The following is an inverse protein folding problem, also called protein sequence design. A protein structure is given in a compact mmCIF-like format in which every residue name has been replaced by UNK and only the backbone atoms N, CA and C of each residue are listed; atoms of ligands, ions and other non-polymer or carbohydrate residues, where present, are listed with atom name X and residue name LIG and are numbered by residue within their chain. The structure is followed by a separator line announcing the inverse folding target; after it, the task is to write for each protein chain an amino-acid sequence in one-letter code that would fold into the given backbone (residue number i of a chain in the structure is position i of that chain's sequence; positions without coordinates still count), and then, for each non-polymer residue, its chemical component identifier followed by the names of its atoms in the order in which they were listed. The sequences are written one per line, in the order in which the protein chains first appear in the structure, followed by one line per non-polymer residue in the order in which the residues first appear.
data_IF_777265489738
#
_entry.id   IF_777265489738
#
_cell.length_a   1.000
_cell.length_b   1.000
_cell.length_c   1.000
_cell.angle_alpha   90.00
_cell.angle_beta   90.00
_cell.angle_gamma   90.00
#
_symmetry.space_group_name_H-M   'P 1'
#
loop_
_entity.id
_entity.type
_entity.pdbx_description
1 polymer ?
#
# COMPACT_ATOMS: atom_id res chain seq x y z
N UNK A 1 0.28 7.69 12.12
CA UNK A 1 1.64 8.14 11.47
C UNK A 1 0.82 8.74 10.19
N UNK A 2 1.56 9.93 9.79
CA UNK A 2 1.74 10.84 8.32
C UNK A 2 2.56 9.39 7.85
N UNK A 3 2.07 9.43 6.15
CA UNK A 3 3.03 8.53 5.44
C UNK A 3 3.30 9.77 4.74
N UNK A 4 4.74 10.26 4.92
CA UNK A 4 5.42 11.11 4.27
C UNK A 4 6.30 11.51 3.14
N UNK A 5 6.23 9.52 2.73
CA UNK A 5 6.90 9.55 1.25
C UNK A 5 6.65 8.40 0.79
N UNK A 6 4.78 9.16 0.07
CA UNK A 6 4.13 8.35 -0.79
C UNK A 6 4.75 8.24 -1.61
N UNK A 7 4.91 7.15 -2.59
CA UNK A 7 5.50 7.09 -3.97
C UNK A 7 4.38 6.98 -4.93
N UNK A 8 3.04 5.88 -4.67
CA UNK A 8 2.17 5.71 -5.33
C UNK A 8 0.99 5.62 -4.33
N UNK A 9 -0.45 5.29 -5.16
CA UNK A 9 -1.44 4.88 -4.44
C UNK A 9 -2.51 4.82 -5.20
N UNK A 10 -3.45 3.43 -4.63
CA UNK A 10 -4.45 2.82 -5.54
C UNK A 10 -5.62 2.39 -4.91
N UNK A 11 -6.94 2.60 -5.08
CA UNK A 11 -8.11 2.32 -4.72
C UNK A 11 -7.86 0.87 -4.47
N UNK A 12 -8.72 0.25 -3.44
CA UNK A 12 -9.39 -1.02 -4.00
C UNK A 12 -10.46 -1.19 -4.58
N UNK A 13 -10.19 -2.17 -5.37
CA UNK A 13 -10.97 -3.11 -6.73
C UNK A 13 -12.47 -3.69 -5.86
N UNK A 14 -13.74 -3.43 -6.51
CA UNK A 14 -14.98 -4.28 -5.69
C UNK A 14 -14.83 -5.30 -7.09
N UNK A 15 -15.26 -6.88 -6.48
CA UNK A 15 -15.83 -6.85 -4.94
C UNK A 15 -15.02 -7.50 -4.28
N UNK A 16 -13.68 -7.53 -3.93
CA UNK A 16 -12.19 -7.94 -3.30
C UNK A 16 -12.20 -6.53 -2.25
N UNK A 17 -11.97 -5.61 -2.42
CA UNK A 17 -12.18 -4.39 -1.34
C UNK A 17 -12.96 -4.17 -0.81
N UNK A 18 -12.67 -3.56 0.55
CA UNK A 18 -14.23 -2.32 0.55
C UNK A 18 -14.11 -1.15 0.17
N UNK A 19 -15.29 -0.12 -0.04
CA UNK A 19 -15.32 1.15 -0.33
C UNK A 19 -13.96 1.83 -0.08
N UNK A 20 -13.75 1.97 1.06
CA UNK A 20 -12.58 2.75 1.71
C UNK A 20 -10.75 2.31 1.66
N UNK A 21 -11.08 1.18 0.74
CA UNK A 21 -9.73 0.43 0.64
C UNK A 21 -9.05 1.09 0.19
N UNK A 22 -7.80 1.68 0.37
CA UNK A 22 -6.43 2.11 0.05
C UNK A 22 -5.06 1.72 -0.10
N UNK A 23 -4.65 0.96 -1.04
CA UNK A 23 -3.44 0.81 -1.30
C UNK A 23 -2.28 1.85 -1.35
N UNK A 24 -1.05 1.82 -0.49
CA UNK A 24 -0.28 2.86 -0.68
C UNK A 24 1.15 2.55 -0.86
N UNK A 25 1.90 2.87 -1.68
CA UNK A 25 3.53 2.20 -1.31
C UNK A 25 4.35 3.78 -1.24
N UNK A 26 5.46 3.06 0.28
CA UNK A 26 5.38 4.36 0.50
C UNK A 26 7.33 3.68 0.07
N UNK A 27 8.50 4.78 0.31
CA UNK A 27 9.80 4.32 0.75
C UNK A 27 9.90 4.13 2.16
N UNK A 28 11.26 2.97 2.58
CA UNK A 28 11.04 3.11 3.49
C UNK A 28 12.16 3.47 3.64
N UNK A 29 12.85 4.48 4.93
CA UNK A 29 13.66 5.27 5.25
C UNK A 29 14.57 4.57 5.60
N UNK A 30 14.97 3.13 6.18
CA UNK A 30 15.80 2.34 6.78
C UNK A 30 16.52 1.65 5.47
N UNK A 31 15.90 1.53 3.97
CA UNK A 31 16.62 0.98 2.70
C UNK A 31 16.29 1.35 2.01
N UNK A 32 16.85 2.36 1.38
CA UNK A 32 16.40 3.48 0.31
C UNK A 32 16.53 2.68 -1.33
N UNK A 33 15.74 2.46 -1.80
CA UNK A 33 15.56 2.70 -3.13
C UNK A 33 14.45 1.32 -2.79
N UNK A 34 14.17 0.59 -1.31
CA UNK A 34 12.93 -0.50 -1.14
C UNK A 34 11.97 0.25 -0.84
N UNK A 35 10.39 -0.26 -1.12
CA UNK A 35 9.41 0.25 -0.98
C UNK A 35 8.34 -0.63 -0.02
N UNK A 36 8.10 -0.50 0.53
CA UNK A 36 6.83 -1.13 1.31
C UNK A 36 5.36 -0.74 0.87
N UNK A 37 4.51 -1.72 0.79
CA UNK A 37 3.13 -2.04 0.17
C UNK A 37 2.41 -1.78 1.42
N UNK A 38 1.79 -0.62 2.04
CA UNK A 38 0.58 -1.05 2.96
C UNK A 38 -0.84 -0.87 2.60
N UNK A 39 -2.02 -1.45 3.09
CA UNK A 39 -3.33 -1.39 2.73
C UNK A 39 -4.28 -0.59 4.24
N UNK A 40 -4.99 0.49 3.87
CA UNK A 40 -5.84 1.06 5.12
C UNK A 40 -7.56 0.89 4.52
N UNK A 41 -8.21 0.58 5.48
CA UNK A 41 -9.50 0.62 5.05
C UNK A 41 -9.96 2.00 5.86
N UNK A 42 -9.36 2.56 6.37
CA UNK A 42 -9.98 4.24 7.42
C UNK A 42 -9.33 5.33 6.90
N UNK A 43 -8.65 5.30 5.61
CA UNK A 43 -7.98 6.55 5.01
C UNK A 43 -6.77 6.75 6.23
N UNK A 44 -6.23 5.62 6.55
CA UNK A 44 -5.21 5.96 7.49
C UNK A 44 -5.14 6.75 8.96
N UNK A 45 -6.88 7.24 9.10
CA UNK A 45 -7.17 7.85 10.49
C UNK A 45 -7.14 6.65 11.71
N UNK A 46 -7.41 5.85 11.34
CA UNK A 46 -7.21 4.44 12.76
C UNK A 46 -6.01 3.92 12.27
N UNK A 47 -5.21 3.68 12.84
CA UNK A 47 -3.60 3.05 13.37
C UNK A 47 -3.98 1.50 12.81
N UNK A 48 -4.72 1.05 13.34
CA UNK A 48 -4.83 -0.15 13.88
C UNK A 48 -5.89 -1.43 12.63
N UNK A 49 -6.26 -0.19 11.53
CA UNK A 49 -6.91 -0.80 10.45
C UNK A 49 -5.92 -0.72 9.47
N UNK A 50 -4.43 -0.29 9.70
CA UNK A 50 -3.24 -0.06 8.47
C UNK A 50 -2.48 -1.46 8.54
N UNK A 51 -2.62 -2.36 7.19
CA UNK A 51 -1.48 -3.62 7.01
C UNK A 51 -0.92 -3.11 6.17
N UNK A 52 0.30 -3.78 6.69
CA UNK A 52 1.59 -4.18 5.72
C UNK A 52 1.30 -5.70 5.10
N UNK A 53 0.99 -4.95 3.79
CA UNK A 53 1.05 -5.89 2.62
C UNK A 53 2.48 -6.41 2.01
N UNK A 54 3.14 -5.95 1.73
CA UNK A 54 4.51 -6.38 1.28
C UNK A 54 5.86 -5.57 2.09
N UNK A 55 7.21 -5.86 1.94
CA UNK A 55 7.65 -5.16 2.25
C UNK A 55 9.26 -5.49 0.96
N UNK A 56 10.19 -4.36 0.93
CA UNK A 56 11.31 -4.67 -0.12
C UNK A 56 10.89 -4.25 -1.36
N UNK A 57 9.96 -4.08 -1.38
CA UNK A 57 9.45 -4.09 -3.24
C UNK A 57 10.30 -2.86 -3.82
N UNK A 58 9.94 -2.84 -5.56
CA UNK A 58 10.98 -2.30 -6.14
C UNK A 58 9.75 -1.55 -6.77
N UNK A 59 8.78 -2.39 -7.34
CA UNK A 59 7.33 -1.95 -8.14
C UNK A 59 6.21 -2.48 -7.73
N UNK A 60 5.39 -1.81 -7.69
CA UNK A 60 3.95 -2.84 -6.96
C UNK A 60 2.86 -1.63 -8.27
N UNK A 61 2.06 -2.80 -8.32
CA UNK A 61 0.59 -2.75 -9.56
C UNK A 61 -0.71 -3.61 -8.85
N UNK A 62 -1.91 -2.91 -9.28
CA UNK A 62 -3.32 -3.86 -8.67
C UNK A 62 -4.14 -4.13 -10.28
N UNK A 63 -3.97 -5.04 -10.47
CA UNK A 63 -4.76 -5.41 -12.50
C UNK A 63 -5.83 -5.96 -11.98
N UNK A 64 -7.37 -5.27 -12.23
CA UNK A 64 -8.27 -6.54 -11.74
C UNK A 64 -8.65 -6.99 -10.82
N UNK A 65 -8.47 -8.29 -10.55
CA UNK A 65 -8.30 -8.99 -9.38
C UNK A 65 -7.25 -9.51 -8.87
N UNK A 66 -6.04 -9.01 -9.13
CA UNK A 66 -4.39 -9.39 -8.81
C UNK A 66 -3.51 -8.44 -8.05
N UNK A 67 -2.70 -8.59 -7.41
CA UNK A 67 -1.96 -7.31 -6.78
C UNK A 67 -0.42 -8.00 -7.40
N UNK A 68 0.55 -7.61 -8.20
CA UNK A 68 1.45 -7.65 -8.45
C UNK A 68 3.11 -6.99 -8.09
N UNK A 69 4.19 -7.50 -7.65
CA UNK A 69 5.22 -6.63 -6.54
C UNK A 69 6.43 -7.47 -7.22
N UNK A 70 7.36 -6.44 -7.45
CA UNK A 70 8.81 -7.05 -7.94
C UNK A 70 9.86 -6.80 -6.40
N UNK A 71 10.94 -7.67 -6.85
CA UNK A 71 12.14 -7.50 -5.50
C UNK A 71 13.29 -7.32 -6.05
#
# INVERSE_FOLDING_TARGET
AVYSQVKSFQWGIPPYDNTSTIFVVVEQPATPGKMQVIRSDSLFHISYNTVVIQTDVVDFKILDDYMYATK
#
